data_IF_243911581180
#
_entry.id   IF_243911581180
#
_cell.length_a   1.000
_cell.length_b   1.000
_cell.length_c   1.000
_cell.angle_alpha   90.00
_cell.angle_beta   90.00
_cell.angle_gamma   90.00
#
_symmetry.space_group_name_H-M   'P 1'
#
loop_
_entity.id
_entity.type
_entity.pdbx_description
1 polymer ?
#
# COMPACT_ATOMS: atom_id res chain seq x y z
N UNK A 1 -6.77 -12.13 22.29
CA UNK A 1 -5.43 -11.78 22.40
C UNK A 1 -4.71 -11.11 21.25
N UNK A 2 -5.01 -10.02 21.25
CA UNK A 2 -4.66 -8.98 19.89
C UNK A 2 -3.39 -9.01 19.76
N UNK A 3 -2.58 -9.50 18.95
CA UNK A 3 -1.06 -9.37 18.83
C UNK A 3 -0.71 -8.33 18.06
N UNK A 4 -0.52 -7.15 18.37
CA UNK A 4 -0.56 -5.68 18.39
C UNK A 4 0.62 -5.33 17.16
N UNK A 5 0.69 -4.67 16.20
CA UNK A 5 0.86 -4.53 14.80
C UNK A 5 1.99 -3.16 15.67
N UNK A 6 3.75 -3.79 15.11
CA UNK A 6 4.64 -2.71 15.32
C UNK A 6 4.29 -1.47 14.65
N UNK A 7 4.08 -0.16 14.65
CA UNK A 7 3.62 0.82 13.79
C UNK A 7 4.87 1.79 14.92
N UNK A 8 6.24 2.01 13.60
CA UNK A 8 7.17 3.26 14.28
C UNK A 8 6.30 4.26 13.37
N UNK A 9 5.28 5.11 14.45
CA UNK A 9 4.79 6.55 13.92
C UNK A 9 6.17 7.63 14.35
N UNK A 10 6.98 7.87 13.79
CA UNK A 10 7.78 9.26 14.02
C UNK A 10 6.74 10.19 14.77
N UNK A 11 7.35 10.94 16.26
CA UNK A 11 6.96 11.18 17.29
C UNK A 11 5.78 12.54 16.67
N UNK A 12 5.20 12.98 15.41
CA UNK A 12 4.17 13.68 15.06
C UNK A 12 2.79 13.84 14.66
N UNK A 13 2.10 13.11 15.09
CA UNK A 13 1.13 12.99 15.48
C UNK A 13 0.20 13.62 16.63
N UNK A 14 0.46 14.77 16.52
CA UNK A 14 -0.48 15.21 18.00
C UNK A 14 -1.68 15.18 17.65
N UNK A 15 -2.54 14.80 16.26
CA UNK A 15 -4.21 15.06 15.70
C UNK A 15 -4.15 14.14 15.00
N UNK A 16 -5.36 13.53 14.35
CA UNK A 16 -5.49 12.80 13.33
C UNK A 16 -5.06 13.30 12.34
N UNK A 17 -4.34 12.42 11.63
CA UNK A 17 -3.98 12.89 10.10
C UNK A 17 -3.67 11.66 9.22
N UNK A 18 -3.57 11.52 8.12
CA UNK A 18 -3.19 10.45 7.10
C UNK A 18 -1.48 10.49 6.80
N UNK A 19 -0.91 9.44 7.19
CA UNK A 19 0.60 9.40 6.80
C UNK A 19 1.11 8.22 6.04
N UNK A 20 2.25 8.32 5.04
CA UNK A 20 2.66 7.15 4.31
C UNK A 20 3.37 6.37 5.21
N UNK A 21 2.71 5.10 6.01
CA UNK A 21 3.09 4.04 7.03
C UNK A 21 3.95 2.51 6.05
N UNK A 22 5.37 2.29 6.49
CA UNK A 22 5.28 0.78 6.26
C UNK A 22 4.45 0.15 7.20
N UNK A 23 3.74 -0.45 7.33
CA UNK A 23 3.55 -1.16 8.41
C UNK A 23 3.95 -2.70 8.21
N UNK A 24 4.10 -3.89 9.33
CA UNK A 24 4.91 -5.09 9.24
C UNK A 24 4.48 -6.08 9.83
N UNK A 25 4.70 -6.87 10.12
CA UNK A 25 4.58 -8.05 11.28
C UNK A 25 4.97 -7.86 12.65
N UNK A 26 4.60 -8.65 13.72
CA UNK A 26 5.74 -8.68 14.55
C UNK A 26 6.76 -8.73 15.17
N UNK A 27 7.42 -8.07 15.71
CA UNK A 27 8.96 -7.84 15.95
C UNK A 27 9.51 -7.38 14.68
N UNK A 28 8.65 -6.37 13.61
CA UNK A 28 9.05 -5.81 12.40
C UNK A 28 10.71 -5.69 12.29
N UNK A 29 11.51 -4.99 12.66
CA UNK A 29 13.38 -5.35 13.22
C UNK A 29 13.81 -6.36 12.97
N UNK A 30 13.20 -7.36 13.72
CA UNK A 30 13.89 -8.61 14.00
C UNK A 30 12.48 -9.98 13.12
N UNK A 31 11.82 -9.82 12.50
CA UNK A 31 10.72 -10.42 11.90
C UNK A 31 11.45 -11.67 11.55
N UNK A 32 10.43 -12.83 11.38
CA UNK A 32 10.99 -13.62 10.45
C UNK A 32 11.11 -13.07 9.18
N UNK A 33 12.23 -13.94 8.50
CA UNK A 33 12.48 -13.93 7.41
C UNK A 33 11.50 -14.23 6.57
N UNK A 34 10.66 -13.81 5.50
CA UNK A 34 9.84 -14.31 4.12
C UNK A 34 10.97 -15.18 3.71
N UNK A 35 9.93 -16.03 3.36
CA UNK A 35 10.72 -17.59 2.25
C UNK A 35 10.44 -17.09 0.64
N UNK A 36 11.47 -15.93 0.37
CA UNK A 36 11.71 -15.72 -1.03
C UNK A 36 13.17 -15.56 -0.40
N UNK A 37 13.63 -14.87 -2.10
CA UNK A 37 14.91 -15.11 -2.27
C UNK A 37 16.04 -13.91 -1.46
N UNK A 38 15.25 -12.86 -1.33
CA UNK A 38 15.50 -11.78 -0.83
C UNK A 38 15.78 -12.33 0.74
N UNK A 39 15.16 -12.58 1.80
CA UNK A 39 15.15 -12.99 2.90
C UNK A 39 14.77 -11.90 3.89
N UNK A 40 13.90 -11.13 3.19
CA UNK A 40 13.27 -9.64 3.67
C UNK A 40 12.54 -10.18 4.63
N UNK A 41 12.49 -9.42 6.15
CA UNK A 41 11.52 -8.80 7.09
C UNK A 41 10.15 -8.84 6.58
N UNK A 42 8.84 -9.93 6.49
CA UNK A 42 7.75 -9.54 6.44
C UNK A 42 7.43 -8.30 6.77
N UNK A 43 7.04 -7.86 5.70
CA UNK A 43 5.99 -6.09 5.68
C UNK A 43 4.79 -6.39 4.62
N UNK A 44 4.30 -5.40 5.58
CA UNK A 44 3.54 -4.95 4.16
C UNK A 44 3.31 -3.74 3.28
N UNK A 45 3.09 -3.71 2.06
CA UNK A 45 3.35 -2.42 0.99
C UNK A 45 2.84 -1.44 1.64
N UNK A 46 3.68 0.00 1.58
CA UNK A 46 3.60 0.98 1.98
C UNK A 46 2.19 2.15 1.25
N UNK A 47 1.47 1.83 2.57
CA UNK A 47 -0.19 2.27 1.97
C UNK A 47 -0.73 3.94 2.45
N UNK A 48 -1.05 4.59 1.95
CA UNK A 48 -1.77 5.57 2.84
C UNK A 48 -2.30 5.39 4.22
N UNK A 49 -2.06 5.16 5.60
CA UNK A 49 -2.43 4.87 6.81
C UNK A 49 -3.22 6.18 7.84
N UNK A 50 -4.51 6.12 7.97
CA UNK A 50 -5.23 6.73 8.75
C UNK A 50 -5.12 6.84 10.25
N UNK A 51 -4.10 7.80 11.24
CA UNK A 51 -4.34 7.25 12.41
C UNK A 51 -5.16 8.48 13.09
N UNK A 52 -5.71 8.15 13.84
CA UNK A 52 -6.88 8.58 14.78
C UNK A 52 -6.49 8.72 16.09
N UNK A 53 -6.20 9.94 16.58
CA UNK A 53 -5.43 10.30 18.01
C UNK A 53 -6.73 10.95 19.19
N UNK A 54 -7.27 9.74 19.55
CA UNK A 54 -8.71 9.67 20.40
C UNK A 54 -9.93 10.86 20.05
N UNK A 55 -10.84 10.71 20.87
CA UNK A 55 -11.99 11.82 20.27
C UNK A 55 -12.99 11.54 19.03
N UNK A 56 -13.74 11.69 18.33
CA UNK A 56 -15.15 11.26 17.59
C UNK A 56 -14.01 11.27 16.00
N UNK A 57 -13.97 10.32 15.17
CA UNK A 57 -13.73 10.20 14.31
C UNK A 57 -14.33 11.10 12.91
N UNK A 58 -13.64 12.31 12.48
CA UNK A 58 -13.41 12.85 11.23
C UNK A 58 -12.73 12.59 10.04
N UNK A 59 -13.59 11.66 9.29
CA UNK A 59 -12.89 11.46 8.08
C UNK A 59 -12.71 12.78 7.12
N UNK A 60 -13.32 13.87 7.19
CA UNK A 60 -13.63 14.72 6.54
C UNK A 60 -12.83 15.66 5.67
N UNK A 61 -11.98 15.37 5.05
CA UNK A 61 -10.56 16.67 4.56
C UNK A 61 -10.88 16.68 3.08
N UNK A 62 -11.17 17.34 2.69
CA UNK A 62 -11.50 17.15 0.63
C UNK A 62 -10.06 17.26 0.23
N UNK A 63 -9.48 18.23 1.21
CA UNK A 63 -7.74 18.50 0.49
C UNK A 63 -7.04 16.55 0.66
N UNK A 64 -7.25 16.11 1.75
CA UNK A 64 -6.68 14.85 1.84
C UNK A 64 -7.67 13.90 0.82
N UNK A 65 -8.72 13.95 0.64
CA UNK A 65 -9.44 12.86 -0.34
C UNK A 65 -9.01 13.44 -2.06
N UNK A 66 -8.54 14.61 -2.28
CA UNK A 66 -8.14 15.38 -3.67
C UNK A 66 -6.27 14.38 -3.72
N UNK A 67 -6.04 14.70 -2.62
CA UNK A 67 -4.36 13.84 -2.85
C UNK A 67 -4.18 12.18 -2.67
N UNK A 68 -5.39 11.67 -2.00
CA UNK A 68 -5.45 10.39 -2.60
C UNK A 68 -5.43 9.99 -3.84
N UNK A 69 -7.23 10.49 -4.15
CA UNK A 69 -6.93 10.85 -5.93
C UNK A 69 -6.10 10.95 -6.88
N UNK A 70 -5.51 11.92 -6.43
CA UNK A 70 -3.78 12.28 -7.12
C UNK A 70 -3.17 10.71 -7.05
N UNK A 71 -2.72 10.29 -6.01
CA UNK A 71 -1.87 9.53 -5.78
C UNK A 71 -2.53 7.99 -6.55
N UNK A 72 -3.79 7.86 -6.60
CA UNK A 72 -4.56 6.70 -7.56
C UNK A 72 -4.28 6.85 -8.90
N UNK A 73 -4.45 8.14 -9.65
CA UNK A 73 -4.16 8.60 -10.76
C UNK A 73 -3.05 8.28 -11.34
N UNK A 74 -1.61 8.66 -10.30
CA UNK A 74 -0.62 8.69 -10.84
C UNK A 74 -0.18 6.82 -10.63
N UNK A 75 -0.63 6.35 -9.64
CA UNK A 75 -0.59 5.04 -9.70
C UNK A 75 -1.01 4.41 -11.27
N UNK A 76 -2.20 4.73 -11.36
CA UNK A 76 -2.86 4.37 -12.40
C UNK A 76 -1.63 4.61 -13.83
N UNK A 77 -1.39 5.55 -14.21
CA UNK A 77 -0.32 6.65 -14.79
C UNK A 77 1.10 5.44 -15.35
N UNK A 78 1.30 4.90 -13.92
CA UNK A 78 2.52 4.20 -13.79
C UNK A 78 2.48 2.83 -14.76
N UNK A 79 1.83 2.38 -13.94
CA UNK A 79 0.95 0.92 -14.76
C UNK A 79 0.63 1.31 -16.28
N UNK A 80 -0.25 2.40 -16.52
CA UNK A 80 -0.47 2.33 -18.00
C UNK A 80 1.05 3.03 -18.96
N UNK A 81 1.89 3.31 -18.42
CA UNK A 81 2.82 3.88 -19.47
C UNK A 81 4.10 3.90 -18.77
N UNK A 82 4.70 3.45 -17.87
CA UNK A 82 6.07 3.01 -17.44
C UNK A 82 6.09 1.96 -16.70
N UNK A 83 5.23 1.30 -16.42
CA UNK A 83 5.64 -0.40 -15.94
C UNK A 83 6.33 -1.04 -17.20
N UNK A 84 7.24 -1.68 -16.75
CA UNK A 84 7.44 -2.83 -18.24
C UNK A 84 6.30 -3.83 -18.41
N UNK A 85 5.97 -4.26 -19.81
CA UNK A 85 4.81 -4.79 -20.38
C UNK A 85 5.09 -5.86 -21.21
N UNK A 86 4.99 -7.13 -20.80
CA UNK A 86 5.01 -7.98 -21.74
C UNK A 86 4.04 -7.65 -23.75
N UNK A 87 4.17 -7.81 -24.36
CA UNK A 87 3.57 -7.86 -25.66
C UNK A 87 2.31 -8.50 -25.35
N UNK A 88 0.95 -8.15 -25.25
CA UNK A 88 -0.46 -9.10 -25.29
C UNK A 88 0.03 -10.42 -25.99
N UNK A 89 -0.16 -11.73 -25.85
CA UNK A 89 -0.29 -12.75 -26.21
C UNK A 89 1.28 -13.32 -26.14
N UNK A 90 1.98 -12.99 -25.50
CA UNK A 90 3.40 -13.83 -25.79
C UNK A 90 3.57 -14.17 -24.67
N UNK A 91 2.95 -13.62 -23.28
CA UNK A 91 3.09 -14.88 -22.39
C UNK A 91 2.03 -15.00 -21.72
N UNK A 92 1.81 -15.99 -20.68
CA UNK A 92 0.54 -16.76 -19.97
C UNK A 92 0.89 -15.68 -18.44
N UNK A 93 0.00 -15.34 -17.58
CA UNK A 93 0.05 -15.19 -16.23
C UNK A 93 -0.90 -15.82 -15.47
N UNK A 94 -0.31 -15.80 -13.98
CA UNK A 94 -1.00 -17.00 -13.27
C UNK A 94 -2.93 -16.01 -13.19
N UNK A 95 -2.97 -15.26 -13.23
CA UNK A 95 -4.19 -14.72 -12.80
C UNK A 95 -5.38 -15.21 -14.03
N UNK A 96 -5.09 -16.07 -15.39
CA UNK A 96 -6.00 -16.65 -16.27
C UNK A 96 -6.83 -15.65 -16.95
N UNK A 97 -6.36 -14.95 -16.51
CA UNK A 97 -7.35 -13.37 -17.50
C UNK A 97 -6.26 -13.01 -19.21
N UNK A 98 -6.82 -13.19 -19.64
CA UNK A 98 -6.66 -12.44 -21.39
C UNK A 98 -6.08 -10.97 -21.30
N UNK A 99 -6.59 -10.19 -20.17
CA UNK A 99 -6.60 -8.44 -20.21
C UNK A 99 -5.63 -8.45 -18.93
N UNK A 100 -4.04 -8.17 -19.50
CA UNK A 100 -3.18 -8.46 -18.35
C UNK A 100 -3.30 -6.72 -17.33
N UNK A 101 -3.46 -6.33 -18.44
CA UNK A 101 -3.81 -4.48 -17.65
C UNK A 101 -4.74 -4.37 -17.22
N UNK A 102 -5.97 -4.64 -17.67
CA UNK A 102 -7.21 -4.42 -17.08
C UNK A 102 -7.42 -5.20 -15.71
N UNK A 103 -6.66 -6.10 -15.78
CA UNK A 103 -6.15 -6.85 -14.12
C UNK A 103 -5.75 -5.67 -13.40
N UNK A 104 -4.68 -5.51 -13.53
CA UNK A 104 -3.50 -4.88 -12.96
C UNK A 104 -4.26 -3.63 -12.52
N UNK A 105 -5.28 -3.36 -13.39
CA UNK A 105 -5.78 -1.45 -12.76
C UNK A 105 -6.97 -1.77 -11.60
N UNK A 106 -7.42 -2.92 -11.56
CA UNK A 106 -8.48 -3.28 -10.22
C UNK A 106 -7.86 -3.44 -9.31
N UNK A 107 -8.10 -2.55 -7.82
CA UNK A 107 -9.79 -2.39 -8.07
C UNK A 107 -10.18 -0.75 -8.00
N UNK A 108 -9.08 -0.21 -8.41
CA UNK A 108 -8.84 1.21 -9.10
C UNK A 108 -10.18 1.74 -9.80
#
# INVERSE_FOLDING_TARGET
MARSAAFLVSPVARASTWLAARAGGPEYFQSTPHHDILGRGIFAHTSPIYVACGGDWALRSQETAQYMLTMIEGSLAYIRHKAAHYSPGTVTHHHGEADHLAYLERPF
#
